data_IF_033352588021
#
_entry.id   IF_033352588021
#
_cell.length_a   1.000
_cell.length_b   1.000
_cell.length_c   1.000
_cell.angle_alpha   90.00
_cell.angle_beta   90.00
_cell.angle_gamma   90.00
#
_symmetry.space_group_name_H-M   'P 1'
#
loop_
_entity.id
_entity.type
_entity.pdbx_description
1 polymer ?
#
# COMPACT_ATOMS: atom_id res chain seq x y z
N UNK A 1 -9.38 -24.20 2.73
CA UNK A 1 -8.44 -23.36 2.84
C UNK A 1 -9.22 -21.63 2.80
N UNK A 2 -8.13 -21.42 4.46
CA UNK A 2 -9.06 -19.47 4.31
C UNK A 2 -9.26 -19.05 3.24
N UNK A 3 -9.69 -17.65 3.43
CA UNK A 3 -9.87 -16.43 2.75
C UNK A 3 -8.76 -16.06 3.04
N UNK A 4 -8.16 -15.48 1.90
CA UNK A 4 -6.78 -14.90 1.80
C UNK A 4 -6.71 -13.83 2.09
N UNK A 5 -5.75 -12.90 3.25
CA UNK A 5 -6.27 -11.68 3.58
C UNK A 5 -5.36 -10.74 2.60
N UNK A 6 -6.21 -9.80 1.45
CA UNK A 6 -5.72 -8.76 0.52
C UNK A 6 -5.12 -7.41 0.96
N UNK A 7 -4.29 -6.85 1.07
CA UNK A 7 -3.86 -5.40 1.25
C UNK A 7 -3.27 -5.08 0.01
N UNK A 8 -4.46 -3.49 -0.17
CA UNK A 8 -4.37 -3.25 -1.79
C UNK A 8 -3.63 -1.69 -1.00
N UNK A 9 -2.17 -1.19 -1.32
CA UNK A 9 -2.40 0.37 -1.04
C UNK A 9 -2.13 1.11 -2.42
N UNK A 10 -2.65 1.84 -1.67
CA UNK A 10 -2.91 3.26 -2.89
C UNK A 10 -2.02 4.17 -2.47
N UNK A 11 -1.08 4.47 -3.49
CA UNK A 11 -0.08 5.43 -3.95
C UNK A 11 -0.07 6.62 -4.49
N UNK A 12 -2.01 7.29 -4.85
CA UNK A 12 -2.27 7.71 -5.54
C UNK A 12 -1.97 9.46 -4.82
N UNK A 13 -1.42 10.43 -5.16
CA UNK A 13 -0.79 11.56 -4.61
C UNK A 13 -1.70 12.56 -3.62
N UNK A 14 -3.23 12.74 -4.68
CA UNK A 14 -4.55 13.57 -4.54
C UNK A 14 -5.68 12.19 -4.92
N UNK A 15 -6.18 11.63 -3.85
CA UNK A 15 -7.40 11.21 -4.67
C UNK A 15 -8.41 11.29 -5.03
N UNK A 16 -8.84 13.04 -4.06
CA UNK A 16 -10.36 13.93 -4.56
C UNK A 16 -9.92 14.67 -5.72
N UNK A 17 -9.01 14.23 -6.29
CA UNK A 17 -9.10 14.90 -7.99
C UNK A 17 -8.57 13.73 -8.97
N UNK A 18 -8.45 12.41 -8.32
CA UNK A 18 -8.76 11.02 -9.41
C UNK A 18 -9.96 10.68 -9.70
N UNK A 19 -10.16 10.36 -11.17
CA UNK A 19 -11.14 9.71 -11.75
C UNK A 19 -11.02 8.20 -11.59
N UNK A 20 -9.75 7.73 -12.57
CA UNK A 20 -9.94 6.61 -12.53
C UNK A 20 -9.52 5.59 -11.53
N UNK A 21 -8.40 5.88 -10.46
CA UNK A 21 -8.07 5.36 -9.25
C UNK A 21 -8.92 5.31 -7.92
N UNK A 22 -9.74 6.56 -8.26
CA UNK A 22 -10.97 6.83 -7.08
C UNK A 22 -11.84 5.42 -7.24
N UNK A 23 -12.16 5.87 -8.58
CA UNK A 23 -13.64 4.76 -8.61
C UNK A 23 -13.02 3.27 -8.42
N UNK A 24 -11.71 2.61 -8.95
CA UNK A 24 -11.30 1.29 -9.06
C UNK A 24 -10.81 1.03 -7.56
N UNK A 25 -10.57 2.19 -6.66
CA UNK A 25 -10.58 1.42 -4.82
C UNK A 25 -12.26 1.34 -4.24
N UNK A 26 -12.90 2.28 -4.93
CA UNK A 26 -14.84 2.11 -4.83
C UNK A 26 -15.28 0.98 -4.85
N UNK A 27 -14.62 0.61 -6.41
CA UNK A 27 -15.01 -0.91 -6.49
C UNK A 27 -14.37 -2.17 -6.33
N UNK A 28 -13.10 -1.76 -5.65
CA UNK A 28 -12.72 -2.69 -5.06
C UNK A 28 -13.35 -2.83 -3.20
N UNK A 29 -13.51 -1.88 -2.65
CA UNK A 29 -13.71 -1.74 -1.77
C UNK A 29 -15.30 -2.43 -1.44
N UNK A 30 -16.08 -2.40 -2.27
CA UNK A 30 -17.63 -3.12 -2.59
C UNK A 30 -17.26 -4.84 -2.95
N UNK A 31 -16.33 -5.04 -3.82
CA UNK A 31 -16.02 -6.34 -4.23
C UNK A 31 -15.44 -7.21 -3.38
N UNK A 32 -14.50 -6.22 -2.94
CA UNK A 32 -13.57 -7.21 -1.68
C UNK A 32 -13.60 -6.37 -0.06
N UNK A 33 -15.21 -6.98 0.52
CA UNK A 33 -15.08 -6.31 1.65
C UNK A 33 -14.01 -6.70 3.11
N UNK A 34 -13.84 -8.06 2.77
CA UNK A 34 -12.61 -8.08 3.82
C UNK A 34 -11.13 -7.75 3.19
N UNK A 35 -11.15 -6.78 2.29
CA UNK A 35 -9.86 -6.62 1.64
C UNK A 35 -9.31 -5.00 2.67
N UNK A 36 -7.82 -4.93 3.10
CA UNK A 36 -7.59 -3.66 3.59
C UNK A 36 -7.30 -2.86 2.66
N UNK A 37 -7.86 -1.65 2.75
CA UNK A 37 -7.47 -0.52 1.74
C UNK A 37 -7.15 0.27 2.32
N UNK A 38 -5.31 0.53 1.92
CA UNK A 38 -4.78 1.61 2.35
C UNK A 38 -4.48 2.94 1.65
N UNK A 39 -4.80 3.87 2.10
CA UNK A 39 -4.93 5.41 0.93
C UNK A 39 -3.86 6.04 1.77
N UNK A 40 -2.94 5.96 0.95
CA UNK A 40 -1.36 7.04 1.79
C UNK A 40 -2.08 7.90 1.91
N UNK A 41 -2.51 8.96 0.87
CA UNK A 41 -2.44 9.83 0.85
C UNK A 41 -3.82 10.78 1.72
N UNK A 42 -4.68 9.89 2.46
CA UNK A 42 -5.34 9.93 3.03
C UNK A 42 -4.57 9.81 4.78
N UNK A 43 -4.14 8.90 4.97
CA UNK A 43 -3.68 8.36 6.07
C UNK A 43 -2.50 9.23 6.34
N UNK A 44 -1.41 9.87 5.04
CA UNK A 44 -0.31 10.70 5.79
C UNK A 44 -0.62 12.08 4.75
N UNK A 45 -1.53 12.73 5.27
CA UNK A 45 -1.77 13.95 4.28
C UNK A 45 -0.21 14.90 4.74
N UNK A 46 0.61 14.37 5.91
CA UNK A 46 1.96 15.26 6.20
C UNK A 46 2.58 14.73 5.73
N UNK A 47 3.02 13.63 4.41
CA UNK A 47 3.75 12.81 4.64
C UNK A 47 4.44 12.19 4.79
N UNK A 48 4.31 12.22 6.81
CA UNK A 48 4.58 11.31 7.71
C UNK A 48 4.34 9.51 7.66
N UNK A 49 4.65 8.54 7.10
CA UNK A 49 4.13 7.56 7.59
C UNK A 49 4.50 6.82 9.22
N UNK A 50 3.86 6.06 9.10
CA UNK A 50 3.70 5.04 10.45
C UNK A 50 4.45 3.98 10.39
N UNK A 51 5.31 3.61 9.89
CA UNK A 51 5.97 2.38 9.53
C UNK A 51 6.11 0.84 10.08
N UNK A 52 5.79 1.28 11.53
CA UNK A 52 5.61 -0.13 12.03
C UNK A 52 4.24 -0.33 11.95
N UNK A 53 3.13 0.92 11.99
CA UNK A 53 1.27 0.23 11.46
C UNK A 53 1.64 -0.80 10.06
N UNK A 54 2.57 0.37 8.55
CA UNK A 54 2.47 -0.06 7.37
C UNK A 54 3.26 -1.61 7.18
N UNK A 55 4.23 -2.08 8.14
CA UNK A 55 5.10 -3.45 8.28
C UNK A 55 3.95 -4.30 8.96
N UNK A 56 3.04 -4.20 9.78
CA UNK A 56 1.91 -4.57 10.51
C UNK A 56 1.48 -5.46 9.36
N UNK A 57 0.75 -4.77 8.65
CA UNK A 57 -0.46 -4.86 7.83
C UNK A 57 0.43 -5.35 6.38
N UNK A 58 1.29 -5.70 6.33
CA UNK A 58 2.59 -6.11 5.13
C UNK A 58 2.64 -7.68 5.71
N UNK A 59 3.03 -7.11 7.13
CA UNK A 59 2.93 -9.19 7.36
C UNK A 59 2.05 -9.86 7.97
N UNK A 60 0.71 -9.46 7.64
CA UNK A 60 -0.48 -10.25 7.80
C UNK A 60 -1.20 -10.15 6.76
N UNK A 61 -0.67 -9.86 5.53
CA UNK A 61 -1.08 -10.10 4.36
C UNK A 61 -0.92 -11.03 3.25
N UNK A 62 -1.83 -12.13 2.85
CA UNK A 62 -1.58 -12.62 2.31
C UNK A 62 -0.86 -12.31 0.49
N UNK A 63 -1.72 -11.44 -0.08
CA UNK A 63 -1.36 -10.71 -1.22
C UNK A 63 -1.68 -9.46 -0.87
N UNK A 64 -0.51 -8.45 -1.13
CA UNK A 64 -0.36 -7.30 -1.53
C UNK A 64 -0.42 -6.66 -3.06
N UNK A 65 -0.93 -5.73 -3.47
CA UNK A 65 -1.52 -5.51 -4.27
C UNK A 65 -1.05 -3.23 -4.19
N UNK A 66 0.11 -3.28 -5.18
CA UNK A 66 0.02 -1.68 -5.32
C UNK A 66 -0.48 -0.78 -6.21
N UNK A 67 -1.36 -0.19 -5.91
CA UNK A 67 -2.68 0.49 -6.94
C UNK A 67 -2.14 1.94 -6.97
N UNK A 68 -1.61 2.69 -8.09
CA UNK A 68 -0.93 3.83 -8.09
C UNK A 68 -1.33 4.49 -9.90
N UNK A 69 -1.42 5.72 -9.96
CA UNK A 69 -1.26 5.96 -11.19
C UNK A 69 0.76 5.65 -12.06
N UNK A 70 0.55 5.26 -12.96
CA UNK A 70 1.71 5.69 -13.84
C UNK A 70 2.10 7.30 -13.87
N UNK A 71 3.37 7.32 -13.71
CA UNK A 71 4.00 8.57 -13.43
C UNK A 71 5.18 8.03 -13.90
N UNK A 72 5.83 8.92 -15.35
CA UNK A 72 6.86 8.85 -15.82
C UNK A 72 7.42 7.77 -16.35
N UNK A 73 7.19 6.63 -16.40
CA UNK A 73 8.16 5.30 -16.13
C UNK A 73 7.94 4.62 -14.67
N UNK A 74 6.83 4.83 -14.04
CA UNK A 74 7.23 4.26 -12.34
C UNK A 74 5.99 5.02 -11.49
N UNK A 75 6.68 4.97 -10.29
CA UNK A 75 5.94 5.19 -9.21
C UNK A 75 5.45 6.42 -9.18
N UNK A 76 4.50 7.09 -8.11
CA UNK A 76 4.28 8.50 -7.88
C UNK A 76 5.20 8.64 -6.56
N UNK A 77 5.62 10.00 -6.05
CA UNK A 77 6.71 10.55 -5.47
C UNK A 77 6.06 9.67 -4.25
N UNK A 78 4.94 9.98 -3.60
CA UNK A 78 4.64 9.40 -2.55
C UNK A 78 4.34 7.91 -2.29
N UNK A 79 4.14 6.90 -3.15
CA UNK A 79 4.26 5.77 -3.10
C UNK A 79 6.21 5.52 -3.51
N UNK A 80 6.68 5.85 -3.77
CA UNK A 80 8.19 5.65 -3.77
C UNK A 80 8.70 5.71 -2.71
N UNK A 81 8.31 7.35 -1.68
CA UNK A 81 8.80 7.37 -0.61
C UNK A 81 8.62 6.35 0.46
N UNK A 82 7.35 5.87 0.29
CA UNK A 82 6.53 4.87 1.50
C UNK A 82 7.36 3.90 0.97
N UNK A 83 7.80 3.25 0.00
CA UNK A 83 8.62 1.57 -0.31
C UNK A 83 10.24 2.40 0.28
N UNK A 84 10.50 3.00 0.50
CA UNK A 84 11.75 3.58 0.69
C UNK A 84 12.11 3.56 2.12
N UNK A 85 10.77 3.63 3.09
CA UNK A 85 10.76 4.14 4.26
C UNK A 85 10.76 2.55 5.27
N UNK A 86 9.48 1.37 4.24
CA UNK A 86 8.81 0.91 4.48
C UNK A 86 9.79 -0.51 4.40
N UNK A 87 10.60 -0.75 3.15
CA UNK A 87 11.12 -1.61 2.77
C UNK A 87 12.44 -1.73 3.16
N UNK A 88 12.91 -1.54 4.30
CA UNK A 88 14.49 -1.58 5.09
C UNK A 88 14.91 -2.78 5.52
N UNK A 89 16.42 -3.05 5.29
CA UNK A 89 16.83 -4.37 5.92
C UNK A 89 16.62 -4.28 7.38
N UNK A 90 16.55 -5.64 7.72
CA UNK A 90 15.67 -6.34 8.55
C UNK A 90 14.52 -6.49 9.25
N UNK A 91 13.89 -5.36 7.90
CA UNK A 91 12.18 -6.17 7.55
C UNK A 91 11.78 -6.93 5.97
N UNK A 92 12.28 -5.76 5.34
CA UNK A 92 11.77 -6.17 3.83
C UNK A 92 13.48 -7.58 2.67
N UNK A 93 14.29 -7.45 3.69
CA UNK A 93 15.54 -7.73 3.04
C UNK A 93 16.45 -7.85 3.66
N UNK A 94 17.54 -8.73 3.87
CA UNK A 94 18.87 -8.85 4.80
C UNK A 94 18.58 -10.11 4.84
N UNK A 95 19.52 -10.50 6.38
CA UNK A 95 20.01 -11.95 6.79
C UNK A 95 18.54 -11.97 7.80
N UNK A 96 18.10 -11.01 8.27
CA UNK A 96 17.14 -10.99 9.62
C UNK A 96 15.49 -10.72 9.28
N UNK A 97 15.55 -10.34 7.74
CA UNK A 97 14.41 -10.41 7.26
C UNK A 97 12.95 -10.83 7.64
N UNK A 98 12.20 -10.09 8.20
CA UNK A 98 10.97 -10.42 8.87
C UNK A 98 9.78 -11.49 7.74
N UNK A 99 9.92 -10.70 6.21
CA UNK A 99 9.51 -11.11 5.04
C UNK A 99 9.73 -12.06 4.70
N UNK A 100 8.55 -13.25 4.47
CA UNK A 100 8.93 -14.90 4.26
C UNK A 100 8.71 -15.21 3.03
N UNK A 101 8.49 -13.81 1.84
CA UNK A 101 8.33 -13.85 0.81
C UNK A 101 9.47 -13.76 0.07
#
# INVERSE_FOLDING_TARGET
MGMAHILVVSGHPDLNHSIANATILDELATALPDAEIRRLDWLYPDGKFNIAAEQESLLQADVIVWQFPFSWYGLPGLMKQWLDEVFVHGFAHGSTAKTGW
#
